data_IF_012233244691
#
_entry.id   IF_012233244691
#
_cell.length_a   1.000
_cell.length_b   1.000
_cell.length_c   1.000
_cell.angle_alpha   90.00
_cell.angle_beta   90.00
_cell.angle_gamma   90.00
#
_symmetry.space_group_name_H-M   'P 1'
#
loop_
_entity.id
_entity.type
_entity.pdbx_description
1 polymer ?
#
# COMPACT_ATOMS: atom_id res chain seq x y z
N UNK A 1 -24.71 -13.75 19.25
CA UNK A 1 -23.22 -13.60 18.91
C UNK A 1 -22.46 -12.61 18.95
N UNK A 2 -21.52 -12.41 19.19
CA UNK A 2 -20.81 -11.06 19.68
C UNK A 2 -19.91 -10.95 17.86
N UNK A 3 -20.72 -10.34 17.18
CA UNK A 3 -19.56 -9.92 16.35
C UNK A 3 -18.66 -8.47 17.32
N UNK A 4 -17.43 -9.07 17.81
CA UNK A 4 -16.57 -7.79 17.90
C UNK A 4 -16.26 -7.22 16.79
N UNK A 5 -16.04 -5.87 17.39
CA UNK A 5 -15.80 -4.35 16.62
C UNK A 5 -14.51 -5.04 15.94
N UNK A 6 -14.16 -5.13 14.39
CA UNK A 6 -12.61 -5.43 14.24
C UNK A 6 -12.28 -3.92 13.99
N UNK A 7 -11.07 -3.89 15.24
CA UNK A 7 -10.60 -2.32 15.67
C UNK A 7 -9.65 -1.92 14.80
N UNK A 8 -9.19 -2.92 13.51
CA UNK A 8 -8.78 -2.60 12.33
C UNK A 8 -8.73 -1.88 11.13
N UNK A 9 -7.82 -0.83 11.00
CA UNK A 9 -8.33 0.47 10.23
C UNK A 9 -6.58 0.05 9.07
N UNK A 10 -6.85 0.92 8.05
CA UNK A 10 -5.95 1.18 7.03
C UNK A 10 -6.47 1.95 5.89
N UNK A 11 -5.56 2.96 5.20
CA UNK A 11 -5.71 3.83 4.11
C UNK A 11 -5.58 3.50 2.91
N UNK A 12 -6.14 3.70 2.03
CA UNK A 12 -5.81 3.24 0.17
C UNK A 12 -4.38 3.78 -0.16
N UNK A 13 -3.84 4.91 0.20
CA UNK A 13 -2.29 5.36 0.31
C UNK A 13 -1.55 4.41 0.83
N UNK A 14 -1.64 3.81 2.04
CA UNK A 14 -0.98 3.00 2.82
C UNK A 14 -0.94 2.02 2.49
N UNK A 15 -2.24 0.91 1.57
CA UNK A 15 -2.23 -0.09 0.65
C UNK A 15 -1.13 -0.02 -0.63
N UNK A 16 -1.43 1.06 -1.19
CA UNK A 16 -0.72 1.45 -2.33
C UNK A 16 1.13 1.60 -1.79
N UNK A 17 1.17 2.14 -1.17
CA UNK A 17 2.60 1.73 -0.44
C UNK A 17 3.05 0.83 0.05
N UNK A 18 2.78 0.13 0.46
CA UNK A 18 3.04 -1.01 0.47
C UNK A 18 3.15 -2.23 -0.25
N UNK A 19 2.14 -1.87 -1.75
CA UNK A 19 2.55 -2.80 -2.54
C UNK A 19 3.58 -2.42 -3.49
N UNK A 20 4.15 -0.93 -3.32
CA UNK A 20 5.06 -0.16 -4.18
C UNK A 20 6.61 -1.07 -3.41
N UNK A 21 6.19 -1.15 -1.79
CA UNK A 21 7.89 -1.93 -0.88
C UNK A 21 7.75 -3.05 -1.40
N UNK A 22 6.68 -4.30 -1.64
CA UNK A 22 6.85 -5.40 -1.82
C UNK A 22 7.29 -5.66 -3.57
N UNK A 23 6.87 -4.69 -4.24
CA UNK A 23 7.26 -5.20 -5.74
C UNK A 23 9.20 -4.46 -5.71
N UNK A 24 8.96 -3.53 -5.17
CA UNK A 24 10.13 -3.19 -5.07
C UNK A 24 11.37 -4.42 -4.40
N UNK A 25 10.89 -4.52 -2.92
CA UNK A 25 11.61 -5.86 -2.34
C UNK A 25 12.15 -7.12 -3.29
N UNK A 26 11.02 -7.79 -4.32
CA UNK A 26 10.74 -8.94 -5.39
C UNK A 26 12.06 -8.62 -6.25
N UNK A 27 12.06 -7.20 -6.31
CA UNK A 27 13.41 -7.00 -7.49
C UNK A 27 14.87 -6.87 -6.56
N UNK A 28 15.13 -7.37 -5.36
CA UNK A 28 16.07 -6.77 -4.67
C UNK A 28 16.98 -5.19 -4.77
N UNK A 29 15.84 -4.26 -4.75
CA UNK A 29 15.66 -3.27 -5.09
C UNK A 29 15.81 -2.19 -4.22
N UNK A 30 16.98 -1.63 -3.67
CA UNK A 30 16.77 -0.34 -2.89
C UNK A 30 15.92 0.17 -2.43
N UNK A 31 15.37 0.92 -1.46
CA UNK A 31 14.58 2.21 -1.49
C UNK A 31 14.60 3.37 -2.40
N UNK A 32 16.51 3.57 -1.73
CA UNK A 32 17.03 5.16 -2.56
C UNK A 32 17.13 4.54 -3.77
N UNK A 33 17.33 3.28 -4.45
CA UNK A 33 17.00 3.38 -5.75
C UNK A 33 16.15 3.80 -6.46
N UNK A 34 14.57 2.83 -6.50
CA UNK A 34 13.37 3.84 -6.41
C UNK A 34 13.24 5.45 -6.38
N UNK A 35 13.27 5.52 -5.64
CA UNK A 35 13.36 7.07 -4.62
C UNK A 35 14.42 8.04 -6.18
N UNK A 36 15.60 7.34 -6.25
CA UNK A 36 16.08 8.01 -7.40
C UNK A 36 15.76 7.95 -8.95
N UNK A 37 15.03 6.69 -9.18
CA UNK A 37 14.59 6.75 -10.05
C UNK A 37 13.26 7.39 -10.78
N UNK A 38 11.92 7.78 -9.20
CA UNK A 38 11.65 8.41 -9.23
C UNK A 38 11.37 10.46 -9.33
N UNK A 39 12.60 10.57 -9.15
CA UNK A 39 13.19 11.97 -9.11
C UNK A 39 12.74 12.83 -7.52
N UNK A 40 12.78 11.88 -6.36
CA UNK A 40 13.06 12.21 -5.47
C UNK A 40 13.86 11.78 -3.97
N UNK A 41 13.51 12.38 -2.88
CA UNK A 41 14.49 11.71 -1.96
C UNK A 41 13.78 10.65 -1.21
N UNK A 42 14.95 9.89 -0.90
CA UNK A 42 14.51 8.97 0.25
C UNK A 42 13.86 8.69 1.19
N UNK A 43 13.95 10.10 1.83
CA UNK A 43 12.76 10.21 2.59
C UNK A 43 11.68 10.30 2.50
N UNK A 44 11.19 11.70 1.59
CA UNK A 44 10.18 11.39 0.71
C UNK A 44 9.53 10.22 0.18
N UNK A 45 10.17 9.70 -0.67
CA UNK A 45 9.82 8.44 -0.86
C UNK A 45 9.39 7.03 -0.32
N UNK A 46 9.85 6.88 1.38
CA UNK A 46 10.04 5.99 2.43
C UNK A 46 8.00 6.68 3.33
N UNK A 47 7.88 8.19 3.23
CA UNK A 47 6.50 8.37 3.58
C UNK A 47 5.55 7.87 2.52
N UNK A 48 6.14 7.34 0.98
CA UNK A 48 4.86 7.03 0.46
C UNK A 48 4.67 5.63 0.40
N UNK A 49 5.81 4.83 0.83
CA UNK A 49 6.08 3.34 1.06
C UNK A 49 5.31 3.26 2.80
N UNK A 50 5.47 4.09 3.52
CA UNK A 50 4.54 3.80 4.57
C UNK A 50 3.04 4.28 4.79
N UNK A 51 2.53 5.27 3.44
CA UNK A 51 1.44 5.53 3.44
C UNK A 51 0.85 7.07 3.91
N UNK A 52 2.10 7.46 4.45
CA UNK A 52 1.97 9.46 4.85
C UNK A 52 2.03 9.84 4.18
N UNK A 53 2.25 9.80 3.31
CA UNK A 53 1.68 10.85 1.67
C UNK A 53 1.11 9.99 0.77
N UNK A 54 0.12 10.47 0.15
CA UNK A 54 -0.45 9.74 -1.39
C UNK A 54 1.00 9.85 -2.72
N UNK A 55 0.84 8.60 -3.15
CA UNK A 55 1.80 8.84 -4.35
C UNK A 55 1.13 9.72 -5.23
N UNK A 56 1.72 10.33 -6.11
CA UNK A 56 0.55 11.26 -7.34
C UNK A 56 0.96 10.55 -8.59
N UNK A 57 0.29 10.78 -9.47
CA UNK A 57 0.36 10.05 -10.56
C UNK A 57 1.72 9.61 -11.70
N UNK A 58 2.32 11.35 -11.74
CA UNK A 58 3.56 11.09 -12.44
C UNK A 58 4.52 10.30 -11.33
N UNK A 59 4.82 10.11 -10.19
CA UNK A 59 5.79 9.53 -9.22
C UNK A 59 5.00 7.34 -9.50
N UNK A 60 3.88 7.36 -9.45
CA UNK A 60 2.92 6.33 -9.59
C UNK A 60 3.85 5.52 -11.30
N UNK A 61 3.68 6.87 -12.51
CA UNK A 61 3.84 6.58 -13.44
C UNK A 61 5.44 6.13 -13.34
N UNK A 62 6.51 7.18 -13.10
CA UNK A 62 7.84 6.63 -13.13
C UNK A 62 8.58 5.18 -12.29
N UNK A 63 7.59 5.17 -10.98
CA UNK A 63 7.95 4.12 -10.31
C UNK A 63 7.65 2.45 -11.09
N UNK A 64 6.48 2.50 -11.58
CA UNK A 64 5.94 1.33 -12.22
C UNK A 64 7.34 1.35 -13.63
N UNK A 65 7.47 2.41 -14.01
CA UNK A 65 8.77 1.99 -15.07
C UNK A 65 10.86 1.59 -14.53
N UNK A 66 10.58 1.89 -13.47
CA UNK A 66 11.61 1.50 -12.82
C UNK A 66 11.19 0.44 -11.96
N UNK A 67 10.10 -0.51 -11.75
CA UNK A 67 9.88 -1.77 -11.51
C UNK A 67 9.46 -2.36 -12.88
N UNK A 68 9.79 -2.23 -14.31
CA UNK A 68 9.15 -2.83 -15.61
C UNK A 68 8.11 -3.39 -15.30
N UNK A 69 7.06 -2.55 -15.11
CA UNK A 69 5.54 -2.98 -15.22
C UNK A 69 4.83 -1.68 -15.93
N UNK A 70 3.72 -2.03 -15.77
CA UNK A 70 2.31 -0.69 -16.20
C UNK A 70 1.73 -0.20 -14.77
N UNK A 71 1.66 0.85 -14.95
CA UNK A 71 1.20 1.88 -13.22
C UNK A 71 -0.37 1.02 -13.10
N UNK A 72 -1.33 0.63 -14.39
CA UNK A 72 -2.61 -0.31 -14.02
C UNK A 72 -2.08 -1.54 -13.16
N UNK A 73 -1.02 -2.76 -13.50
CA UNK A 73 -0.99 -4.08 -12.67
C UNK A 73 -0.51 -3.09 -11.33
N UNK A 74 -0.26 -2.10 -10.79
CA UNK A 74 0.54 -1.95 -9.31
C UNK A 74 -1.45 -1.46 -9.01
N UNK A 75 -1.74 -0.34 -9.55
CA UNK A 75 -3.06 -0.09 -8.94
C UNK A 75 -4.19 -1.21 -8.67
N UNK A 76 -4.24 -2.65 -9.75
CA UNK A 76 -4.96 -3.79 -9.58
C UNK A 76 -4.37 -4.75 -8.77
N UNK A 77 -2.92 -4.60 -8.33
CA UNK A 77 -2.70 -5.25 -7.08
C UNK A 77 -3.10 -4.91 -5.56
N UNK A 78 -3.14 -3.35 -5.63
CA UNK A 78 -3.78 -2.58 -4.33
C UNK A 78 -5.41 -2.54 -4.09
N UNK A 79 -5.86 -3.02 -5.17
CA UNK A 79 -7.30 -2.93 -5.48
C UNK A 79 -7.71 -4.56 -4.74
N UNK A 80 -6.97 -5.71 -5.31
CA UNK A 80 -7.15 -6.68 -4.59
C UNK A 80 -6.42 -6.84 -3.26
N UNK A 81 -5.83 -6.31 -3.19
CA UNK A 81 -5.12 -5.97 -1.56
C UNK A 81 -6.27 -5.27 -0.56
N UNK A 82 -7.02 -4.29 -1.06
CA UNK A 82 -7.68 -3.80 -0.27
C UNK A 82 -9.42 -4.82 -0.45
N UNK A 83 -9.75 -5.28 -1.25
CA UNK A 83 -10.59 -6.07 -1.13
C UNK A 83 -10.26 -7.70 -0.03
N UNK A 84 -9.29 -8.10 -0.09
CA UNK A 84 -8.58 -9.04 0.65
C UNK A 84 -8.53 -8.59 2.37
N UNK A 85 -8.15 -7.15 2.53
CA UNK A 85 -8.05 -6.78 3.98
C UNK A 85 -9.67 -6.19 4.62
N UNK A 86 -10.10 -5.96 3.58
CA UNK A 86 -11.56 -5.42 4.06
C UNK A 86 -12.56 -7.08 4.44
N UNK A 87 -12.17 -8.38 3.12
CA UNK A 87 -12.97 -9.67 3.51
C UNK A 87 -13.16 -10.14 4.92
N UNK A 88 -11.25 -9.88 5.53
CA UNK A 88 -10.77 -10.13 7.18
C UNK A 88 -11.15 -9.26 8.32
N UNK A 89 -11.64 -7.85 8.11
CA UNK A 89 -12.47 -7.48 8.96
C UNK A 89 -11.57 -6.25 8.93
N UNK A 90 -10.43 -5.59 7.83
CA UNK A 90 -10.01 -4.20 8.22
C UNK A 90 -10.95 -3.54 7.48
N UNK A 91 -10.79 -2.15 8.13
CA UNK A 91 -11.92 -1.01 7.77
C UNK A 91 -10.60 -0.42 6.89
N UNK A 92 -11.20 -0.11 5.68
CA UNK A 92 -10.73 0.96 4.75
C UNK A 92 -11.42 2.38 4.76
N UNK A 93 -10.41 3.05 5.25
CA UNK A 93 -10.67 4.68 5.11
C UNK A 93 -9.92 5.59 4.26
N UNK A 94 -10.27 6.31 3.85
CA UNK A 94 -10.09 7.92 3.34
C UNK A 94 -9.26 8.48 4.26
N UNK A 95 -7.99 8.79 3.71
CA UNK A 95 -6.80 9.47 4.07
C UNK A 95 -7.24 10.80 5.11
N UNK A 96 -8.41 11.51 4.04
CA UNK A 96 -8.70 12.51 5.09
C UNK A 96 -10.06 12.12 6.19
N UNK A 97 -10.92 11.56 6.26
CA UNK A 97 -11.69 10.60 6.71
C UNK A 97 -10.80 9.80 8.34
N UNK A 98 -9.45 10.10 8.33
CA UNK A 98 -8.62 9.05 9.37
C UNK A 98 -8.85 9.55 10.84
N UNK A 99 -9.15 11.03 10.69
CA UNK A 99 -9.67 12.38 11.86
C UNK A 99 -11.02 11.28 12.43
N UNK A 100 -11.85 11.53 11.57
CA UNK A 100 -13.04 10.85 11.77
C UNK A 100 -13.07 9.50 12.53
N UNK A 101 -12.04 8.53 12.42
CA UNK A 101 -12.34 6.98 13.18
C UNK A 101 -12.57 7.26 14.65
N UNK A 102 -13.38 6.16 15.34
CA UNK A 102 -13.35 6.14 16.46
C UNK A 102 -12.36 5.93 17.16
N UNK A 103 -11.97 6.29 18.69
CA UNK A 103 -10.84 6.26 18.95
C UNK A 103 -10.17 4.63 19.64
N UNK A 104 -11.05 3.69 18.99
CA UNK A 104 -10.88 2.07 19.20
C UNK A 104 -10.15 1.77 17.82
N UNK A 105 -10.21 2.39 16.85
CA UNK A 105 -9.05 1.71 15.37
C UNK A 105 -7.41 1.90 15.42
N UNK A 106 -7.39 1.24 15.34
CA UNK A 106 -5.95 0.47 15.18
C UNK A 106 -5.66 0.87 13.93
N UNK A 107 -4.57 1.99 13.13
CA UNK A 107 -4.00 1.87 12.13
C UNK A 107 -3.02 1.08 11.33
N UNK A 108 -3.41 -0.08 10.19
CA UNK A 108 -2.47 -0.98 10.20
C UNK A 108 -1.39 -0.22 9.11
N UNK A 109 0.06 0.12 9.38
CA UNK A 109 1.17 0.59 9.30
C UNK A 109 1.86 -0.47 8.16
N UNK A 110 1.83 -1.31 8.44
CA UNK A 110 3.03 -2.00 8.21
C UNK A 110 2.91 -4.19 8.16
N UNK A 111 3.34 -4.61 9.12
CA UNK A 111 3.09 -6.13 8.99
C UNK A 111 2.24 -7.19 8.63
N UNK A 112 0.67 -6.00 8.68
CA UNK A 112 -0.33 -7.17 8.88
C UNK A 112 -0.74 -6.59 7.17
N UNK A 113 -0.64 -5.34 6.72
CA UNK A 113 -0.89 -5.64 5.19
C UNK A 113 -0.16 -6.10 4.35
N UNK A 114 1.17 -6.44 4.63
CA UNK A 114 2.29 -7.24 3.55
C UNK A 114 1.62 -8.71 3.44
N UNK A 115 1.04 -9.48 4.41
CA UNK A 115 0.18 -10.68 4.09
C UNK A 115 -0.82 -10.87 2.91
N UNK A 116 -1.66 -9.62 3.19
CA UNK A 116 -2.03 -9.38 1.71
C UNK A 116 -1.58 -9.27 0.39
N UNK A 117 -0.81 -8.23 0.91
CA UNK A 117 -0.22 -7.80 -0.85
C UNK A 117 0.68 -8.97 -1.18
N UNK A 118 1.07 -9.55 -0.42
CA UNK A 118 2.42 -10.62 -0.93
C UNK A 118 1.18 -11.41 -1.59
N UNK A 119 -0.40 -12.25 -1.28
CA UNK A 119 -1.17 -12.95 -1.61
C UNK A 119 -1.85 -12.33 -2.59
N UNK A 120 -2.19 -10.98 -2.92
CA UNK A 120 -3.10 -10.37 -3.73
C UNK A 120 -1.76 -10.17 -5.22
N UNK A 121 0.08 -10.01 -4.49
CA UNK A 121 0.30 -10.21 -6.13
C UNK A 121 0.56 -11.61 -6.42
N UNK A 122 0.62 -12.77 -5.66
CA UNK A 122 0.47 -14.03 -5.91
C UNK A 122 -1.13 -14.41 -7.04
N UNK A 123 -2.01 -13.85 -6.42
CA UNK A 123 -2.87 -14.18 -7.05
C UNK A 123 -3.02 -13.32 -8.83
N UNK A 124 -2.33 -12.24 -8.43
CA UNK A 124 -2.56 -11.48 -10.08
C UNK A 124 -1.68 -12.21 -11.16
N UNK A 125 -0.53 -13.46 -10.69
CA UNK A 125 0.09 -13.95 -11.63
C UNK A 125 -0.46 -15.44 -12.38
N UNK A 126 -1.47 -15.71 -11.54
CA UNK A 126 -2.50 -16.82 -11.81
C UNK A 126 -3.58 -16.32 -12.62
#
# INVERSE_FOLDING_TARGET
MDHQPHNLGTTYPAIVGKVLTALRAQRNMPQKDLAQAVGVTQANWSRIESGHTSVTLEHLRRAAQALDMPPAQILAIADQTEVEASVQGVTIVDAKGVHDLHPGLILLAGAALGIFVTYAIMKSKS
#
